data_IF_535881503631
#
_entry.id   IF_535881503631
#
_cell.length_a   1.000
_cell.length_b   1.000
_cell.length_c   1.000
_cell.angle_alpha   90.00
_cell.angle_beta   90.00
_cell.angle_gamma   90.00
#
_symmetry.space_group_name_H-M   'P 1'
#
loop_
_entity.id
_entity.type
_entity.pdbx_description
1 polymer ?
#
# COMPACT_ATOMS: atom_id res chain seq x y z
N UNK A 1 -31.20 -15.69 16.50
CA UNK A 1 -31.31 -15.75 15.46
C UNK A 1 -30.55 -14.57 14.93
N UNK A 2 -29.17 -14.73 15.56
CA UNK A 2 -28.43 -13.61 15.18
C UNK A 2 -27.62 -13.53 13.65
N UNK A 3 -27.84 -12.28 12.71
CA UNK A 3 -27.71 -12.17 11.89
C UNK A 3 -26.26 -12.28 11.64
N UNK A 4 -25.64 -13.41 11.13
CA UNK A 4 -24.11 -13.20 10.63
C UNK A 4 -23.83 -13.09 9.51
N UNK A 5 -23.17 -11.25 9.75
CA UNK A 5 -23.11 -10.43 8.67
C UNK A 5 -21.97 -11.39 8.07
N UNK A 6 -22.30 -11.60 7.01
CA UNK A 6 -21.59 -12.05 5.70
C UNK A 6 -20.92 -10.73 5.62
N UNK A 7 -19.75 -10.46 6.42
CA UNK A 7 -18.59 -9.72 5.70
C UNK A 7 -18.53 -9.88 4.32
N UNK A 8 -18.67 -9.48 3.54
CA UNK A 8 -18.06 -10.06 1.93
C UNK A 8 -16.66 -9.94 1.90
N UNK A 9 -16.34 -10.97 1.27
CA UNK A 9 -14.46 -11.24 1.16
C UNK A 9 -13.84 -10.10 0.21
N UNK A 10 -14.73 -9.20 -0.67
CA UNK A 10 -14.32 -8.08 -1.07
C UNK A 10 -14.68 -6.96 -0.61
N UNK A 11 -15.19 -6.81 0.70
CA UNK A 11 -14.95 -5.81 1.74
C UNK A 11 -13.97 -4.66 1.69
N UNK A 12 -13.80 -3.80 1.44
CA UNK A 12 -12.12 -2.75 1.58
C UNK A 12 -12.38 -3.09 2.91
N UNK A 13 -10.82 -3.66 3.47
CA UNK A 13 -10.36 -2.95 4.46
C UNK A 13 -10.20 -1.89 5.04
N UNK A 14 -11.49 -1.40 6.07
CA UNK A 14 -11.77 -0.05 5.78
C UNK A 14 -10.18 1.19 6.53
N UNK A 15 -9.43 0.29 7.24
CA UNK A 15 -8.49 1.42 8.09
C UNK A 15 -7.14 1.07 7.10
N UNK A 16 -6.84 0.23 6.08
CA UNK A 16 -6.33 -0.02 5.45
C UNK A 16 -5.62 0.37 4.00
N UNK A 17 -5.16 1.36 3.65
CA UNK A 17 -4.25 2.39 2.30
C UNK A 17 -3.04 1.67 1.43
N UNK A 18 -3.45 1.18 0.53
CA UNK A 18 -2.20 1.02 -0.59
C UNK A 18 -1.60 2.42 -0.69
N UNK A 19 -0.43 2.60 -0.90
CA UNK A 19 0.28 3.65 -1.52
C UNK A 19 1.52 3.02 -2.46
N UNK A 20 1.70 3.38 -3.56
CA UNK A 20 2.71 3.45 -4.25
C UNK A 20 3.83 4.29 -4.42
N UNK A 21 4.79 3.45 -4.17
CA UNK A 21 6.14 4.29 -4.12
C UNK A 21 6.89 4.74 -4.94
N UNK A 22 7.11 5.92 -5.79
CA UNK A 22 8.42 5.22 -6.83
C UNK A 22 9.73 5.72 -6.45
N UNK A 23 10.59 4.56 -6.51
CA UNK A 23 11.88 5.01 -6.02
C UNK A 23 12.93 5.28 -7.71
N UNK A 24 12.99 6.50 -7.25
CA UNK A 24 13.39 7.75 -8.28
C UNK A 24 15.03 7.45 -8.97
N UNK A 25 16.04 6.82 -7.79
CA UNK A 25 17.41 6.19 -7.45
C UNK A 25 17.46 4.59 -8.67
N UNK A 26 16.26 3.96 -7.68
CA UNK A 26 16.01 2.25 -8.96
C UNK A 26 14.90 2.84 -9.88
N UNK A 27 16.21 2.77 -11.26
CA UNK A 27 15.40 3.13 -12.65
C UNK A 27 15.25 1.51 -13.34
N UNK A 28 13.78 1.52 -13.63
CA UNK A 28 13.56 -0.32 -14.35
C UNK A 28 13.36 0.42 -15.79
N UNK A 29 13.47 -1.02 -16.68
CA UNK A 29 13.49 -0.81 -18.08
C UNK A 29 14.78 -0.23 -18.68
N UNK A 30 14.66 -0.21 -20.06
CA UNK A 30 16.04 -0.32 -20.90
C UNK A 30 15.85 1.32 -21.77
N UNK A 31 17.18 1.73 -21.90
CA UNK A 31 17.45 3.28 -22.14
C UNK A 31 16.52 3.35 -23.76
N UNK A 32 16.29 4.37 -24.22
CA UNK A 32 15.74 5.78 -23.35
C UNK A 32 14.78 5.55 -22.29
N UNK A 33 13.95 4.49 -22.49
CA UNK A 33 12.54 4.78 -21.29
C UNK A 33 12.73 4.44 -19.79
N UNK A 34 14.02 4.68 -19.46
CA UNK A 34 13.94 4.09 -17.69
C UNK A 34 13.42 4.77 -17.24
N UNK A 35 12.57 4.05 -16.30
CA UNK A 35 11.22 4.69 -15.62
C UNK A 35 11.85 4.33 -14.03
N UNK A 36 11.15 5.07 -13.07
CA UNK A 36 11.40 5.06 -10.98
C UNK A 36 10.89 3.23 -11.38
N UNK A 37 11.23 2.70 -10.26
CA UNK A 37 10.91 1.91 -9.89
C UNK A 37 9.44 1.71 -9.22
N UNK A 38 8.40 1.01 -8.56
CA UNK A 38 7.47 1.18 -8.64
C UNK A 38 7.32 0.22 -7.29
N UNK A 39 6.91 0.62 -5.99
CA UNK A 39 6.64 -0.79 -4.71
C UNK A 39 5.81 -0.03 -4.09
N UNK A 40 4.53 -1.16 -3.86
CA UNK A 40 3.34 -0.83 -3.48
C UNK A 40 3.62 -1.21 -1.51
N UNK A 41 3.02 -0.09 -1.03
CA UNK A 41 3.26 -0.26 0.23
C UNK A 41 1.77 -0.37 0.99
N UNK A 42 1.46 -0.63 2.21
CA UNK A 42 -0.01 -0.60 2.97
C UNK A 42 0.85 -0.18 4.28
N UNK A 43 -0.58 1.36 4.08
CA UNK A 43 -0.65 1.93 5.52
C UNK A 43 -1.89 1.45 6.12
N UNK A 44 -1.64 1.04 7.47
CA UNK A 44 -3.10 1.04 8.58
C UNK A 44 -3.24 2.55 9.15
N UNK A 45 -3.87 3.59 8.54
CA UNK A 45 -4.06 4.87 8.48
C UNK A 45 -5.12 4.87 7.71
N UNK A 46 -5.94 5.89 8.30
CA UNK A 46 -6.92 6.84 7.17
C UNK A 46 -6.30 7.06 5.63
N UNK A 47 -6.79 7.50 4.68
CA UNK A 47 -6.18 7.62 3.36
C UNK A 47 -5.47 8.70 2.89
N UNK A 48 -6.09 9.54 3.59
CA UNK A 48 -5.53 11.49 3.52
C UNK A 48 -4.22 11.20 4.56
N UNK A 49 -3.74 9.91 5.29
CA UNK A 49 -2.80 10.01 5.97
C UNK A 49 -1.37 8.95 5.72
N UNK A 50 -1.98 8.18 4.54
CA UNK A 50 -1.76 7.19 4.06
C UNK A 50 -0.06 7.36 3.39
N UNK A 51 0.15 8.43 2.55
CA UNK A 51 1.00 9.01 1.69
C UNK A 51 1.74 9.56 3.30
N UNK A 52 1.39 10.41 3.96
CA UNK A 52 2.26 10.61 4.92
C UNK A 52 3.35 9.98 5.46
N UNK A 53 2.55 8.84 6.18
CA UNK A 53 2.50 7.82 6.61
C UNK A 53 3.88 7.20 6.13
N UNK A 54 3.72 6.63 4.69
CA UNK A 54 4.75 5.98 3.70
C UNK A 54 5.61 6.59 3.31
N UNK A 55 5.63 7.74 3.30
CA UNK A 55 6.81 9.39 3.02
C UNK A 55 8.08 8.95 4.52
N UNK A 56 7.31 8.93 5.95
CA UNK A 56 8.21 8.91 6.55
C UNK A 56 8.85 7.73 6.79
N UNK A 57 8.23 6.70 6.07
CA UNK A 57 9.35 5.40 6.47
C UNK A 57 10.32 5.20 5.30
N UNK A 58 9.74 5.79 4.05
CA UNK A 58 10.68 5.74 3.16
C UNK A 58 11.84 7.08 2.69
N UNK A 59 13.17 6.74 1.98
CA UNK A 59 13.84 7.40 1.76
C UNK A 59 13.74 9.13 1.18
N UNK A 60 14.07 9.87 1.66
CA UNK A 60 13.16 11.25 1.28
C UNK A 60 12.82 12.05 -0.19
N UNK A 61 14.01 11.37 -1.12
CA UNK A 61 14.23 11.34 -2.14
C UNK A 61 12.82 10.54 -2.91
N UNK A 62 12.23 9.77 -2.39
CA UNK A 62 11.33 8.70 -2.98
C UNK A 62 9.98 9.64 -2.87
N UNK A 63 9.37 9.33 -3.98
CA UNK A 63 7.79 10.02 -4.43
C UNK A 63 6.98 8.65 -3.77
N UNK A 64 5.22 9.48 -3.08
CA UNK A 64 4.92 8.48 -2.76
C UNK A 64 3.18 9.02 -3.53
N UNK A 65 2.04 8.53 -3.99
CA UNK A 65 1.18 8.39 -4.37
C UNK A 65 -0.09 7.58 -4.35
N UNK A 66 -1.22 8.40 -3.53
CA UNK A 66 -2.45 7.20 -3.57
C UNK A 66 -2.65 6.29 -4.53
N UNK A 67 -3.27 4.99 -4.91
CA UNK A 67 -3.59 4.25 -5.67
C UNK A 67 -4.85 3.96 -5.42
N UNK A 68 -6.02 3.97 -6.60
CA UNK A 68 -6.88 3.56 -6.03
C UNK A 68 -7.33 2.29 -6.17
N UNK A 69 -6.48 1.48 -5.57
CA UNK A 69 -6.54 -0.19 -5.19
C UNK A 69 -6.87 0.09 -3.74
N UNK A 70 -7.45 -0.83 -3.36
CA UNK A 70 -8.03 -1.34 -2.22
C UNK A 70 -7.59 -2.44 -2.09
N UNK A 71 -7.33 -2.51 -0.32
CA UNK A 71 -6.47 -3.67 0.38
C UNK A 71 -7.74 -4.65 0.44
N UNK A 72 -7.77 -6.12 -0.08
CA UNK A 72 -8.72 -6.76 0.11
C UNK A 72 -8.98 -7.76 1.93
N UNK A 73 -9.80 -8.14 2.17
CA UNK A 73 -9.48 -8.28 3.99
C UNK A 73 -8.53 -9.81 4.05
N UNK A 74 -8.04 -10.58 2.54
CA UNK A 74 -7.36 -11.83 2.88
C UNK A 74 -6.08 -11.16 3.14
N UNK A 75 -5.56 -10.36 2.56
CA UNK A 75 -3.94 -9.22 2.35
C UNK A 75 -3.85 -8.60 3.72
N UNK A 76 -5.12 -8.09 4.26
CA UNK A 76 -5.02 -7.50 5.40
C UNK A 76 -4.73 -7.97 6.10
N UNK A 77 -5.43 -9.38 6.39
CA UNK A 77 -5.21 -10.50 7.37
C UNK A 77 -3.80 -11.37 6.88
N UNK A 78 -3.02 -11.39 6.22
CA UNK A 78 -1.83 -11.87 5.90
C UNK A 78 -0.72 -10.61 6.01
N UNK A 79 -1.01 -9.75 6.56
CA UNK A 79 -0.01 -8.22 6.73
C UNK A 79 -0.29 -8.26 8.20
N UNK A 80 -1.37 -8.63 8.87
CA UNK A 80 -1.50 -8.36 10.23
C UNK A 80 -0.95 -7.33 10.74
N UNK A 81 -1.51 -5.80 9.96
CA UNK A 81 -0.99 -4.76 10.29
C UNK A 81 -1.71 -4.23 11.79
N UNK A 82 -0.76 -3.77 12.36
CA UNK A 82 -1.70 -2.82 13.33
C UNK A 82 -1.92 -1.55 13.21
N UNK A 83 -2.70 -0.58 13.56
CA UNK A 83 -3.29 1.08 13.03
C UNK A 83 -2.44 1.99 13.76
N UNK A 84 -1.80 2.47 12.46
CA UNK A 84 -0.58 3.27 12.44
C UNK A 84 0.42 2.82 11.64
N UNK A 85 0.61 1.38 11.43
CA UNK A 85 1.72 0.46 10.85
C UNK A 85 1.75 0.57 8.99
N UNK A 86 2.98 0.49 8.82
CA UNK A 86 3.09 0.75 7.29
C UNK A 86 4.12 -0.75 7.09
N UNK A 87 3.40 -0.94 6.36
CA UNK A 87 4.21 -2.35 5.54
C UNK A 87 4.94 -2.37 4.11
N UNK A 88 5.91 -2.90 3.66
CA UNK A 88 5.83 -2.67 2.11
C UNK A 88 4.95 -4.06 1.16
N UNK A 89 4.50 -3.76 0.69
CA UNK A 89 3.80 -4.90 -0.50
C UNK A 89 5.15 -5.51 -1.54
N UNK A 90 5.72 -6.16 -0.84
CA UNK A 90 6.86 -6.73 -1.80
C UNK A 90 6.11 -7.33 -2.68
N UNK A 91 6.30 -6.82 -4.61
CA UNK A 91 5.47 -6.95 -5.66
C UNK A 91 5.73 -8.60 -5.83
N UNK A 92 4.93 -9.15 -5.25
CA UNK A 92 5.13 -10.65 -5.71
C UNK A 92 5.43 -10.85 -6.58
N UNK A 93 6.49 -11.68 -6.88
CA UNK A 93 7.18 -11.85 -8.12
C UNK A 93 6.11 -12.72 -9.21
#
# INVERSE_FOLDING_TARGET
MEGAILRDMNDPAADLTIVRVFMTDNLVGQEPHRQPAVQLWVAAVPRDEAVAAVLKRVPSHYKAELTDDFVNFDLARLLDLKPGEVSELSSAR
#
